data_IF_211623238239
#
_entry.id   IF_211623238239
#
_cell.length_a   1.000
_cell.length_b   1.000
_cell.length_c   1.000
_cell.angle_alpha   90.00
_cell.angle_beta   90.00
_cell.angle_gamma   90.00
#
_symmetry.space_group_name_H-M   'P 1'
#
loop_
_entity.id
_entity.type
_entity.pdbx_description
1 polymer ?
#
# COMPACT_ATOMS: atom_id res chain seq x y z
N UNK A 1 9.06 -12.69 11.62
CA UNK A 1 9.44 -12.60 11.44
C UNK A 1 10.09 -11.46 11.59
N UNK A 2 10.74 -11.16 11.36
CA UNK A 2 11.06 -10.80 11.04
C UNK A 2 11.55 -9.77 11.24
N UNK A 3 11.09 -9.83 11.55
CA UNK A 3 11.92 -8.96 11.77
C UNK A 3 12.26 -7.53 12.59
N UNK A 4 12.64 -7.34 13.08
CA UNK A 4 13.10 -6.07 13.20
C UNK A 4 13.10 -5.31 12.16
N UNK A 5 12.89 -5.18 10.97
CA UNK A 5 12.89 -3.83 10.72
C UNK A 5 11.94 -3.24 10.07
N UNK A 6 10.57 -3.40 10.97
CA UNK A 6 9.49 -2.69 11.25
C UNK A 6 8.77 -2.54 9.65
N UNK A 7 9.12 -3.21 8.67
CA UNK A 7 8.03 -2.77 7.83
C UNK A 7 7.26 -3.95 7.97
N UNK A 8 5.98 -3.69 7.84
CA UNK A 8 4.82 -4.19 8.17
C UNK A 8 3.40 -4.04 6.66
N UNK A 9 3.12 -4.68 6.31
CA UNK A 9 2.24 -5.05 5.29
C UNK A 9 1.18 -5.40 6.07
N UNK A 10 0.00 -4.72 5.61
CA UNK A 10 -1.73 -5.69 5.55
C UNK A 10 -2.33 -5.13 4.62
N UNK A 11 -3.53 -6.20 4.45
CA UNK A 11 -4.05 -5.79 3.32
C UNK A 11 -5.78 -6.45 4.38
N UNK A 12 -6.86 -5.09 3.68
CA UNK A 12 -8.17 -5.72 4.47
C UNK A 12 -8.89 -5.65 2.67
N UNK A 13 -9.63 -6.64 3.13
CA UNK A 13 -10.48 -6.90 1.75
C UNK A 13 -11.79 -6.45 2.60
N UNK A 14 -12.34 -5.81 1.42
CA UNK A 14 -14.10 -5.33 2.11
C UNK A 14 -14.94 -6.03 0.99
N UNK A 15 -15.69 -7.31 0.92
CA UNK A 15 -15.99 -8.31 -0.32
C UNK A 15 -14.81 -7.85 -1.55
N UNK A 16 -15.11 -7.47 -2.51
CA UNK A 16 -14.31 -7.82 -3.86
C UNK A 16 -13.39 -6.49 -4.08
N UNK A 17 -13.03 -5.88 -3.34
CA UNK A 17 -11.98 -4.93 -3.06
C UNK A 17 -10.63 -4.86 -1.55
N UNK A 18 -9.84 -4.29 -1.50
CA UNK A 18 -8.75 -4.07 -0.63
C UNK A 18 -8.10 -3.01 -0.82
N UNK A 19 -7.53 -3.18 0.25
CA UNK A 19 -6.90 -1.83 0.76
C UNK A 19 -5.25 -2.22 1.07
N UNK A 20 -4.42 -1.32 0.57
CA UNK A 20 -2.79 -2.25 1.31
C UNK A 20 -2.36 -1.29 2.22
N UNK A 21 -2.31 -1.40 3.41
CA UNK A 21 -1.33 -0.50 4.14
C UNK A 21 0.30 -0.61 4.86
N UNK A 22 1.04 0.37 4.64
CA UNK A 22 2.52 -0.19 4.49
C UNK A 22 2.81 0.79 5.38
N UNK A 23 3.50 0.25 6.85
CA UNK A 23 4.34 1.27 7.60
C UNK A 23 5.70 1.12 7.45
N UNK A 24 5.94 2.67 7.60
CA UNK A 24 7.30 3.09 7.04
C UNK A 24 8.03 3.20 8.37
N UNK A 25 9.47 2.62 9.05
CA UNK A 25 9.03 3.10 10.65
C UNK A 25 10.30 4.47 10.65
N UNK A 26 9.90 5.61 9.91
CA UNK A 26 10.49 7.04 9.81
C UNK A 26 9.56 7.69 9.59
N UNK A 27 9.47 9.24 10.13
CA UNK A 27 8.58 10.13 9.66
C UNK A 27 8.82 10.15 8.36
N UNK A 28 9.50 9.50 7.52
CA UNK A 28 9.41 9.78 5.34
C UNK A 28 8.42 8.84 4.88
N UNK A 29 7.35 9.38 4.78
CA UNK A 29 6.22 8.68 3.93
C UNK A 29 6.18 8.74 2.26
N UNK A 30 7.12 9.18 1.56
CA UNK A 30 7.36 9.34 0.42
C UNK A 30 7.45 7.66 0.10
N UNK A 31 6.74 7.27 -0.80
CA UNK A 31 6.81 5.61 -2.09
C UNK A 31 8.04 5.34 -2.02
N UNK A 32 8.60 4.50 -2.32
CA UNK A 32 9.93 3.95 -2.21
C UNK A 32 9.63 3.25 -3.92
N UNK A 33 10.24 3.20 -4.55
CA UNK A 33 10.20 2.38 -6.04
C UNK A 33 9.94 0.97 -5.63
N UNK A 34 10.08 0.44 -5.14
CA UNK A 34 10.10 -0.30 -4.66
C UNK A 34 7.87 -0.53 -4.36
N UNK A 35 7.57 0.25 -3.38
CA UNK A 35 6.51 0.50 -3.12
C UNK A 35 5.88 0.79 -4.24
N UNK A 36 5.97 1.42 -5.31
CA UNK A 36 5.29 2.01 -6.55
C UNK A 36 5.07 0.80 -7.44
N UNK A 37 6.16 -0.08 -7.02
CA UNK A 37 5.95 -1.43 -8.31
C UNK A 37 4.96 -2.59 -7.80
N UNK A 38 5.02 -2.36 -6.09
CA UNK A 38 4.41 -3.62 -5.73
C UNK A 38 3.04 -3.16 -6.27
N UNK A 39 2.65 -1.65 -6.00
CA UNK A 39 1.55 -1.22 -5.77
C UNK A 39 0.74 -1.80 -7.52
N UNK A 40 1.32 -1.27 -8.78
CA UNK A 40 1.08 -1.89 -9.82
C UNK A 40 1.19 -3.38 -9.88
N UNK A 41 1.92 -4.20 -9.45
CA UNK A 41 1.40 -5.07 -9.19
C UNK A 41 0.64 -5.95 -8.97
N UNK A 42 0.10 -5.30 -7.63
CA UNK A 42 -1.11 -5.27 -6.77
C UNK A 42 -2.22 -5.09 -7.56
N UNK A 43 -2.30 -4.14 -8.34
CA UNK A 43 -3.32 -3.37 -8.88
C UNK A 43 -3.99 -4.46 -10.43
N UNK A 44 -2.70 -4.79 -10.85
CA UNK A 44 -3.19 -5.92 -12.19
C UNK A 44 -3.55 -7.17 -11.55
N UNK A 45 -2.90 -7.62 -10.94
CA UNK A 45 -3.57 -9.02 -10.03
C UNK A 45 -4.84 -8.86 -9.73
N UNK A 46 -5.27 -7.82 -9.16
CA UNK A 46 -6.52 -7.42 -8.76
C UNK A 46 -7.45 -7.28 -9.69
N UNK A 47 -6.96 -6.81 -10.81
CA UNK A 47 -8.08 -6.89 -12.23
C UNK A 47 -8.32 -8.23 -12.87
N UNK A 48 -6.91 -9.12 -12.68
CA UNK A 48 -7.07 -10.50 -13.25
C UNK A 48 -8.55 -11.40 -12.22
N UNK A 49 -8.71 -10.85 -10.66
CA UNK A 49 -8.98 -12.17 -9.97
C UNK A 49 -10.62 -11.09 -9.60
N UNK A 50 -10.96 -9.70 -10.78
CA UNK A 50 -11.95 -9.22 -10.04
C UNK A 50 -11.92 -8.64 -9.38
N UNK A 51 -10.99 -8.34 -8.70
CA UNK A 51 -10.36 -7.34 -7.18
C UNK A 51 -10.39 -5.96 -6.93
N UNK A 52 -10.98 -4.55 -6.93
CA UNK A 52 -10.55 -4.06 -6.93
C UNK A 52 -9.77 -3.29 -6.12
N UNK A 53 -8.61 -2.57 -5.94
CA UNK A 53 -7.58 -1.77 -5.26
C UNK A 53 -8.00 -0.47 -5.10
N UNK A 54 -8.57 -0.40 -4.00
CA UNK A 54 -9.04 1.25 -3.38
C UNK A 54 -8.36 1.81 -2.84
N UNK A 55 -6.73 1.65 -2.40
CA UNK A 55 -5.89 2.63 -2.24
C UNK A 55 -4.41 1.85 -1.58
N UNK A 56 -3.22 2.51 -1.39
CA UNK A 56 -2.48 2.18 -0.98
C UNK A 56 -1.82 2.82 0.07
N UNK A 57 -1.99 2.88 1.31
CA UNK A 57 -1.81 3.88 2.42
C UNK A 57 -0.56 3.67 3.45
N UNK A 58 0.73 4.60 3.05
CA UNK A 58 1.91 4.21 3.36
C UNK A 58 1.67 5.38 5.33
N UNK A 59 1.65 4.24 6.40
CA UNK A 59 1.58 5.32 7.85
C UNK A 59 3.34 5.49 8.14
N UNK A 60 3.10 6.76 8.61
CA UNK A 60 4.81 7.29 9.34
C UNK A 60 4.58 7.55 10.28
N UNK A 61 5.49 8.37 11.35
CA UNK A 61 5.58 8.84 12.34
C UNK A 61 4.11 10.36 12.63
N UNK A 62 3.31 10.36 12.52
CA UNK A 62 2.42 11.26 12.65
C UNK A 62 1.81 11.75 11.59
N UNK A 63 1.69 10.88 10.28
CA UNK A 63 1.49 11.37 8.67
C UNK A 63 1.03 9.93 8.20
N UNK A 64 0.75 10.79 6.61
CA UNK A 64 0.37 9.02 6.10
C UNK A 64 0.10 9.47 4.58
N UNK A 65 0.40 8.67 3.74
CA UNK A 65 0.69 9.52 2.83
C UNK A 65 -0.47 8.20 1.35
N UNK A 66 -1.31 8.73 0.87
CA UNK A 66 -2.11 7.83 0.27
C UNK A 66 -2.07 8.03 -0.93
N UNK A 67 -1.99 6.63 -1.77
CA UNK A 67 -1.60 6.61 -3.77
C UNK A 67 -2.81 7.05 -4.30
N UNK A 68 -4.06 6.80 -3.61
CA UNK A 68 -5.46 7.37 -4.48
C UNK A 68 -5.82 8.74 -4.24
N UNK A 69 -4.93 9.71 -3.21
CA UNK A 69 -5.64 10.86 -2.84
C UNK A 69 -4.14 11.57 -4.00
N UNK A 70 -2.65 11.04 -4.11
CA UNK A 70 -1.72 11.16 -5.20
C UNK A 70 -2.09 11.10 -6.21
N UNK A 71 -2.99 10.27 -6.35
CA UNK A 71 -3.21 10.07 -8.60
C UNK A 71 -2.43 9.14 -8.75
N UNK A 72 -1.46 8.62 -7.71
CA UNK A 72 -0.89 7.57 -8.84
C UNK A 72 -1.00 6.17 -7.95
N UNK A 73 -2.06 5.87 -8.11
CA UNK A 73 -2.64 3.91 -7.50
C UNK A 73 -2.69 2.89 -8.84
N UNK A 74 -2.78 3.52 -9.42
CA UNK A 74 -2.92 2.91 -10.73
C UNK A 74 -2.98 3.45 -12.08
#
# INVERSE_FOLDING_TARGET
MRGKNSKAWALQKFAAAIVCVHNHPSANIAPSPEDKKFTQELVAAGKLMDIKVLDHIIIGDGNYFSFADEGILG
#
